data_IF_493002578825
#
_entry.id   IF_493002578825
#
_cell.length_a   1.000
_cell.length_b   1.000
_cell.length_c   1.000
_cell.angle_alpha   90.00
_cell.angle_beta   90.00
_cell.angle_gamma   90.00
#
_symmetry.space_group_name_H-M   'P 1'
#
loop_
_entity.id
_entity.type
_entity.pdbx_description
1 polymer ?
#
# COMPACT_ATOMS: atom_id res chain seq x y z
N UNK A 1 -7.44 4.91 -14.02
CA UNK A 1 -7.98 4.04 -13.18
C UNK A 1 -6.91 2.78 -12.88
N UNK A 2 -6.95 2.43 -11.74
CA UNK A 2 -5.60 1.57 -11.49
C UNK A 2 -6.00 0.31 -11.28
N UNK A 3 -5.42 -0.47 -12.33
CA UNK A 3 -5.36 -1.87 -12.85
C UNK A 3 -4.26 -2.57 -12.18
N UNK A 4 -4.47 -4.11 -12.13
CA UNK A 4 -3.70 -4.80 -11.43
C UNK A 4 -2.76 -4.73 -11.61
N UNK A 5 -1.93 -4.97 -12.48
CA UNK A 5 -0.92 -4.79 -13.58
C UNK A 5 0.05 -3.64 -13.04
N UNK A 6 -1.02 -2.81 -13.34
CA UNK A 6 -0.51 -0.74 -12.82
C UNK A 6 0.49 -0.91 -11.63
N UNK A 7 -1.06 -1.68 -10.13
CA UNK A 7 -0.19 -1.32 -8.96
C UNK A 7 0.86 -2.29 -8.53
N UNK A 8 0.93 -3.77 -9.08
CA UNK A 8 1.61 -4.49 -8.93
C UNK A 8 3.09 -3.86 -9.16
N UNK A 9 3.70 -3.60 -10.89
CA UNK A 9 4.55 -2.21 -11.41
C UNK A 9 5.01 -1.33 -10.43
N UNK A 10 4.20 -0.63 -10.16
CA UNK A 10 4.18 0.23 -9.29
C UNK A 10 5.06 -0.36 -7.85
N UNK A 11 4.17 -1.21 -7.14
CA UNK A 11 4.44 -1.68 -5.83
C UNK A 11 5.97 -2.45 -5.68
N UNK A 12 6.17 -3.20 -7.04
CA UNK A 12 7.95 -3.90 -7.03
C UNK A 12 8.97 -2.66 -7.56
N UNK A 13 8.55 -1.69 -7.86
CA UNK A 13 9.63 -0.56 -7.91
C UNK A 13 9.63 0.04 -6.39
N UNK A 14 8.56 0.55 -5.94
CA UNK A 14 8.66 0.97 -5.26
C UNK A 14 9.02 0.73 -3.45
N UNK A 15 8.83 -0.67 -3.69
CA UNK A 15 9.60 -1.84 -2.69
C UNK A 15 10.87 -2.45 -2.73
N UNK A 16 11.06 -2.28 -3.59
CA UNK A 16 12.60 -3.17 -4.25
C UNK A 16 13.23 -4.02 -3.60
N UNK A 17 13.86 -2.85 -2.65
CA UNK A 17 14.28 -3.00 -1.06
C UNK A 17 13.76 -3.99 -0.40
N UNK A 18 12.55 -4.12 0.03
CA UNK A 18 12.18 -5.11 0.51
C UNK A 18 11.45 -6.31 0.55
N UNK A 19 10.90 -6.27 -1.31
CA UNK A 19 10.75 -7.70 -1.68
C UNK A 19 11.81 -8.67 -2.05
N UNK A 20 11.76 -9.85 -1.70
CA UNK A 20 13.00 -10.80 -1.51
C UNK A 20 12.28 -12.23 -2.28
N UNK A 21 13.28 -12.81 -1.98
CA UNK A 21 12.50 -14.70 -2.61
C UNK A 21 11.51 -15.19 -1.32
N UNK A 22 11.07 -14.68 -0.17
CA UNK A 22 10.38 -14.97 0.63
C UNK A 22 9.03 -13.51 0.58
N UNK A 23 9.13 -12.45 -0.06
CA UNK A 23 8.51 -11.06 -0.11
C UNK A 23 8.10 -11.16 -1.37
N UNK A 24 6.64 -10.10 -1.48
CA UNK A 24 6.26 -10.33 -2.79
C UNK A 24 5.30 -8.91 -2.68
N UNK A 25 4.96 -8.31 -3.90
CA UNK A 25 4.11 -6.70 -3.94
C UNK A 25 2.58 -7.70 -3.93
N UNK A 26 2.46 -8.91 -4.16
CA UNK A 26 1.03 -9.49 -4.36
C UNK A 26 0.22 -9.72 -3.15
N UNK A 27 0.32 -9.67 -2.05
CA UNK A 27 -0.46 -9.29 -0.51
C UNK A 27 -0.88 -8.11 -0.41
N UNK A 28 0.29 -6.84 -0.85
CA UNK A 28 0.11 -5.65 -0.88
C UNK A 28 -1.03 -5.01 -2.14
N UNK A 29 -0.78 -6.07 -3.47
CA UNK A 29 -1.75 -5.54 -4.26
C UNK A 29 -3.18 -6.31 -3.87
N UNK A 30 -3.20 -7.15 -3.54
CA UNK A 30 -4.81 -7.65 -2.99
C UNK A 30 -5.28 -6.30 -2.42
N UNK A 31 -5.02 -6.02 -1.29
CA UNK A 31 -5.07 -5.01 0.09
C UNK A 31 -5.69 -4.10 -0.39
N UNK A 32 -4.93 -3.57 -1.39
CA UNK A 32 -5.35 -2.43 -2.52
C UNK A 32 -6.17 -2.00 -3.37
N UNK A 33 -6.73 -3.78 -3.93
CA UNK A 33 -7.84 -4.01 -5.27
C UNK A 33 -9.04 -3.82 -4.25
N UNK A 34 -8.86 -4.59 -3.09
CA UNK A 34 -10.56 -4.36 -2.09
C UNK A 34 -10.52 -3.17 -2.09
N UNK A 35 -9.70 -2.04 -1.42
CA UNK A 35 -9.97 -1.29 -1.60
C UNK A 35 -10.89 -0.12 -2.82
N UNK A 36 -12.25 0.64 -2.10
CA UNK A 36 -12.78 1.20 -2.79
C UNK A 36 -11.53 2.60 -3.61
N UNK A 37 -12.10 2.94 -5.17
CA UNK A 37 -10.79 4.12 -5.86
C UNK A 37 -10.73 5.37 -4.67
N UNK A 38 -11.13 5.84 -3.76
CA UNK A 38 -10.79 7.02 -3.60
C UNK A 38 -9.73 6.36 -2.21
N UNK A 39 -10.28 5.54 -1.52
CA UNK A 39 -9.15 4.70 -1.06
C UNK A 39 -7.88 4.33 -1.10
N UNK A 40 -8.03 3.56 -2.33
CA UNK A 40 -7.14 2.81 -2.89
C UNK A 40 -5.89 4.18 -3.44
N UNK A 41 -6.20 5.61 -4.00
CA UNK A 41 -5.65 6.42 -4.41
C UNK A 41 -5.10 7.23 -3.02
N UNK A 42 -5.39 7.11 -2.29
CA UNK A 42 -5.20 7.64 -0.55
C UNK A 42 -4.00 6.87 0.00
N UNK A 43 -4.04 5.49 -0.40
CA UNK A 43 -3.27 4.22 0.92
C UNK A 43 -2.31 4.52 -0.49
N UNK A 44 -2.15 4.32 -1.52
CA UNK A 44 -0.57 5.12 -2.87
C UNK A 44 -0.12 5.81 -2.66
N UNK A 45 -0.76 7.03 -2.51
CA UNK A 45 -0.05 8.02 -2.04
C UNK A 45 0.94 8.15 -0.12
N UNK A 46 0.64 7.67 0.74
CA UNK A 46 1.09 7.40 1.73
C UNK A 46 1.62 6.03 2.01
N UNK A 47 1.41 5.40 0.51
CA UNK A 47 2.83 4.46 0.82
C UNK A 47 3.91 5.26 -0.24
N UNK A 48 3.52 5.96 -0.94
CA UNK A 48 5.09 6.28 -1.38
C UNK A 48 5.47 7.06 -0.26
N UNK A 49 4.94 8.23 0.44
CA UNK A 49 5.20 8.74 1.60
C UNK A 49 6.02 8.14 2.62
N UNK A 50 5.33 7.03 2.74
CA UNK A 50 5.85 5.95 3.74
C UNK A 50 7.62 5.23 3.45
N UNK A 51 7.58 5.18 1.85
CA UNK A 51 8.52 4.50 1.29
C UNK A 51 9.96 5.33 1.50
N UNK A 52 9.63 7.00 0.74
CA UNK A 52 10.44 7.67 0.92
C UNK A 52 11.49 7.88 2.25
N UNK A 53 10.82 7.60 3.36
CA UNK A 53 11.25 7.43 5.11
C UNK A 53 11.95 5.83 5.42
N UNK A 54 10.81 4.80 4.90
CA UNK A 54 11.94 3.68 4.68
C UNK A 54 10.85 2.45 4.12
N UNK A 55 10.77 2.20 2.86
CA UNK A 55 10.47 0.92 2.36
C UNK A 55 9.64 -0.13 3.12
N UNK A 56 10.45 -0.52 4.47
CA UNK A 56 9.81 -1.51 5.02
C UNK A 56 8.37 -1.32 5.50
N UNK A 57 8.46 0.25 6.14
CA UNK A 57 7.30 0.59 6.83
C UNK A 57 6.03 1.09 5.86
N UNK A 58 6.12 1.03 4.78
CA UNK A 58 5.36 1.13 3.44
C UNK A 58 4.97 -0.06 2.96
N UNK A 59 5.68 -1.36 3.67
CA UNK A 59 5.58 -2.60 3.33
C UNK A 59 4.38 -3.20 4.26
N UNK A 60 5.03 -2.63 5.31
CA UNK A 60 3.51 -2.71 6.42
C UNK A 60 2.37 -1.99 6.79
N UNK A 61 2.59 -1.03 5.95
CA UNK A 61 1.16 0.13 5.84
C UNK A 61 0.37 -0.82 4.76
N UNK A 62 1.10 -1.00 3.81
CA UNK A 62 -0.03 -1.70 2.56
C UNK A 62 -0.10 -3.26 3.39
N UNK A 63 0.14 -4.09 4.15
CA UNK A 63 -0.14 -5.14 4.61
C UNK A 63 -1.50 -5.03 5.65
N UNK A 64 -1.98 -3.87 5.98
CA UNK A 64 -2.25 -3.85 7.18
C UNK A 64 -3.36 -2.32 6.25
N UNK A 65 -3.29 -1.99 5.97
CA UNK A 65 -4.30 -0.55 4.91
C UNK A 65 -6.02 -1.27 5.43
N UNK A 66 -6.19 -2.22 4.51
CA UNK A 66 -7.41 -2.69 4.41
C UNK A 66 -7.97 -2.94 5.94
N UNK A 67 -7.52 -3.63 7.10
CA UNK A 67 -8.06 -3.31 8.73
C UNK A 67 -7.65 -2.01 9.29
N UNK A 68 -6.90 -0.97 8.82
CA UNK A 68 -6.90 0.77 9.32
C UNK A 68 -7.92 1.38 8.45
N UNK A 69 -8.15 1.20 7.49
CA UNK A 69 -9.63 1.60 7.04
C UNK A 69 -10.74 1.07 7.39
N UNK A 70 -10.84 -0.16 7.88
CA UNK A 70 -12.17 -0.79 8.24
C UNK A 70 -12.51 -0.33 9.94
N UNK A 71 -11.17 0.09 10.88
CA UNK A 71 -11.70 0.49 12.26
C UNK A 71 -11.81 1.92 12.03
N UNK A 72 -10.50 2.62 11.32
CA UNK A 72 -11.01 4.18 11.68
C UNK A 72 -11.64 5.52 10.38
N UNK A 73 -12.28 4.40 9.45
CA UNK A 73 -12.68 5.21 8.13
C UNK A 73 -11.02 5.39 7.17
N UNK A 74 -11.70 6.53 5.90
CA UNK A 74 -10.86 6.76 5.45
C UNK A 74 -9.57 8.12 6.36
N UNK A 75 -10.80 9.12 7.14
CA UNK A 75 -9.66 9.68 7.66
C UNK A 75 -8.37 9.50 8.81
N UNK A 76 -8.46 8.09 8.57
CA UNK A 76 -7.81 7.21 9.74
C UNK A 76 -6.54 6.62 9.35
N UNK A 77 -6.65 6.86 7.68
CA UNK A 77 -5.25 6.87 6.92
C UNK A 77 -4.26 7.71 7.29
N UNK A 78 -4.76 9.18 7.08
CA UNK A 78 -4.02 10.05 7.84
C UNK A 78 -3.07 10.01 8.81
N UNK A 79 -3.69 9.85 9.45
CA UNK A 79 -3.54 9.41 11.49
C UNK A 79 -2.19 8.55 11.37
N UNK A 80 -2.09 7.57 10.32
CA UNK A 80 -1.03 6.49 10.13
C UNK A 80 0.69 6.70 10.30
N UNK A 81 0.47 7.77 9.36
CA UNK A 81 1.91 8.61 9.12
C UNK A 81 1.68 9.70 10.23
#
# INVERSE_FOLDING_TARGET
MWTRERITDHLSRLLEPVLSSRRTAAEPVEALLRLPPPARAAALDLAEVAAAAHEEIAFQFLLKVEEGIRHRGLTGLQGWL
#
